data_IF_465472536609
#
_entry.id   IF_465472536609
#
_cell.length_a   1.000
_cell.length_b   1.000
_cell.length_c   1.000
_cell.angle_alpha   90.00
_cell.angle_beta   90.00
_cell.angle_gamma   90.00
#
_symmetry.space_group_name_H-M   'P 1'
#
loop_
_entity.id
_entity.type
_entity.pdbx_description
1 polymer ?
#
# COMPACT_ATOMS: atom_id res chain seq x y z
N UNK A 1 -8.36 21.87 -14.41
CA UNK A 1 -8.40 21.76 -13.07
C UNK A 1 -7.29 20.53 -12.93
N UNK A 2 -5.98 20.74 -12.31
CA UNK A 2 -4.73 19.96 -12.33
C UNK A 2 -5.50 19.55 -10.46
N UNK A 3 -5.81 18.31 -10.47
CA UNK A 3 -6.17 17.10 -9.40
C UNK A 3 -4.48 16.97 -8.36
N UNK A 4 -4.48 17.57 -7.14
CA UNK A 4 -3.70 17.18 -6.55
C UNK A 4 -3.88 16.22 -5.38
N UNK A 5 -2.78 14.75 -5.89
CA UNK A 5 -2.73 13.84 -4.95
C UNK A 5 -1.79 13.52 -3.82
N UNK A 6 -2.15 13.42 -2.65
CA UNK A 6 -0.65 12.80 -1.63
C UNK A 6 -1.01 11.36 -1.07
N UNK A 7 0.18 11.00 -1.27
CA UNK A 7 0.60 9.63 -0.85
C UNK A 7 0.99 9.26 0.48
N UNK A 8 0.17 9.12 1.48
CA UNK A 8 1.13 9.16 3.07
C UNK A 8 0.98 7.91 3.05
N UNK A 9 2.53 7.08 3.10
CA UNK A 9 3.06 5.54 3.26
C UNK A 9 3.69 5.26 4.31
N UNK A 10 3.97 3.66 4.70
CA UNK A 10 4.99 3.52 5.64
C UNK A 10 6.13 2.68 5.47
N UNK A 11 6.38 2.26 4.37
CA UNK A 11 7.28 1.69 3.17
C UNK A 11 8.26 2.63 2.51
N UNK A 12 9.84 2.24 2.77
CA UNK A 12 10.65 3.21 1.91
C UNK A 12 10.47 3.26 0.32
N UNK A 13 10.21 2.15 -0.04
CA UNK A 13 10.07 1.49 -1.90
C UNK A 13 8.51 2.53 -2.06
N UNK A 14 7.83 2.70 -1.55
CA UNK A 14 6.39 2.99 -1.22
C UNK A 14 6.33 4.83 -1.72
N UNK A 15 7.32 5.29 -0.96
CA UNK A 15 7.40 6.59 -0.89
C UNK A 15 8.21 6.99 -2.08
N UNK A 16 9.25 6.50 -2.34
CA UNK A 16 9.65 6.53 -3.58
C UNK A 16 9.17 6.10 -5.24
N UNK A 17 8.66 5.04 -4.97
CA UNK A 17 8.14 5.14 -6.24
C UNK A 17 6.72 4.86 -6.73
N UNK A 18 5.66 4.55 -5.97
CA UNK A 18 4.16 4.24 -6.08
C UNK A 18 3.99 5.30 -6.80
N UNK A 19 3.95 6.60 -6.31
CA UNK A 19 3.42 7.62 -6.77
C UNK A 19 4.36 8.08 -8.55
N UNK A 20 5.36 7.68 -8.48
CA UNK A 20 5.39 7.52 -10.20
C UNK A 20 4.85 6.21 -11.02
N UNK A 21 4.66 5.50 -10.62
CA UNK A 21 4.16 4.42 -11.43
C UNK A 21 2.50 4.83 -11.43
N UNK A 22 1.64 5.06 -10.65
CA UNK A 22 0.71 5.85 -10.22
C UNK A 22 0.35 7.01 -11.68
N UNK A 23 1.37 7.92 -11.47
CA UNK A 23 1.58 9.01 -12.43
C UNK A 23 1.48 8.53 -14.02
N UNK A 24 2.40 7.51 -14.15
CA UNK A 24 2.95 6.71 -15.16
C UNK A 24 1.46 6.34 -15.94
N UNK A 25 0.86 5.45 -14.88
CA UNK A 25 -0.80 4.70 -15.16
C UNK A 25 -1.58 5.63 -15.12
N UNK A 26 -1.96 6.95 -14.97
CA UNK A 26 -3.09 7.77 -15.19
C UNK A 26 -2.38 9.37 -15.88
N UNK A 27 -1.28 8.94 -16.43
CA UNK A 27 -0.87 10.03 -17.59
C UNK A 27 -1.47 9.58 -19.02
N UNK A 28 -2.21 8.42 -18.85
CA UNK A 28 -2.77 8.21 -20.19
C UNK A 28 -4.47 7.63 -20.36
N UNK A 29 -5.16 8.40 -18.86
CA UNK A 29 -6.53 8.74 -19.07
C UNK A 29 -6.35 10.00 -19.53
N UNK A 30 -6.05 11.18 -19.78
CA UNK A 30 -6.12 12.20 -20.11
C UNK A 30 -6.20 13.16 -18.83
N UNK A 31 -6.38 12.55 -17.41
CA UNK A 31 -6.38 13.34 -16.33
C UNK A 31 -5.28 14.39 -15.85
N UNK A 32 -5.74 15.63 -15.86
CA UNK A 32 -4.48 16.57 -15.06
C UNK A 32 -4.60 16.36 -13.69
N UNK A 33 -3.64 15.48 -13.67
CA UNK A 33 -2.78 15.41 -12.09
C UNK A 33 -2.05 15.28 -11.58
N UNK A 34 -1.67 15.80 -10.56
CA UNK A 34 -0.30 15.96 -9.56
C UNK A 34 -0.32 15.24 -8.73
N UNK A 35 1.01 14.07 -8.34
CA UNK A 35 1.60 13.46 -7.54
C UNK A 35 1.97 14.22 -6.57
N UNK A 36 1.73 14.14 -5.25
CA UNK A 36 2.81 15.31 -4.44
C UNK A 36 3.99 14.21 -4.25
N UNK A 37 4.81 14.79 -3.60
CA UNK A 37 6.03 13.94 -3.16
C UNK A 37 5.49 13.26 -1.62
N UNK A 38 5.29 12.02 -1.56
CA UNK A 38 4.53 10.95 -0.44
C UNK A 38 5.30 11.30 0.57
N UNK A 39 4.47 11.65 2.10
CA UNK A 39 5.03 11.64 3.36
C UNK A 39 4.64 10.41 3.48
N UNK A 40 5.93 9.52 4.34
CA UNK A 40 6.24 8.38 5.13
C UNK A 40 6.50 8.41 6.22
N UNK A 41 5.47 7.92 7.06
CA UNK A 41 5.19 7.59 8.62
C UNK A 41 5.45 5.94 8.88
N UNK A 42 5.41 5.79 10.51
CA UNK A 42 5.49 4.20 10.84
C UNK A 42 4.73 3.58 10.66
N UNK A 43 4.79 2.62 10.27
CA UNK A 43 4.31 1.10 9.77
C UNK A 43 3.73 0.71 11.01
N UNK A 44 2.29 -0.17 11.08
CA UNK A 44 1.55 -0.18 12.30
C UNK A 44 1.23 -2.15 11.94
N UNK A 45 1.40 -2.44 10.55
CA UNK A 45 1.41 -3.72 10.37
C UNK A 45 2.34 -4.77 9.99
N UNK A 46 3.45 -4.36 10.41
CA UNK A 46 4.88 -5.24 10.75
C UNK A 46 4.72 -5.85 11.92
N UNK A 47 3.58 -5.61 13.23
CA UNK A 47 3.75 -6.87 14.13
C UNK A 47 1.98 -7.40 14.09
N UNK A 48 1.31 -8.49 14.36
CA UNK A 48 0.14 -8.80 14.30
C UNK A 48 -0.65 -7.34 14.98
N UNK A 49 -1.72 -7.19 14.48
CA UNK A 49 -2.78 -6.24 15.07
C UNK A 49 -3.72 -6.97 16.29
N UNK A 50 -3.44 -6.50 17.03
CA UNK A 50 -3.81 -7.04 18.79
C UNK A 50 -5.10 -6.58 18.57
N UNK A 51 -6.54 -6.88 19.57
CA UNK A 51 -6.97 -5.91 19.90
C UNK A 51 -7.40 -4.55 20.05
N UNK A 52 -8.40 -3.94 19.47
CA UNK A 52 -8.68 -2.82 19.85
C UNK A 52 -8.44 -1.98 20.71
N UNK A 53 -7.19 -0.92 21.56
CA UNK A 53 -7.25 -0.56 22.36
C UNK A 53 -8.01 0.68 22.39
N UNK A 54 -7.79 1.14 24.29
CA UNK A 54 -8.73 2.01 24.63
C UNK A 54 -8.35 3.25 23.81
N UNK A 55 -9.45 3.98 23.80
CA UNK A 55 -9.20 5.51 22.77
C UNK A 55 -8.45 6.34 23.51
N UNK A 56 -7.74 6.26 24.29
CA UNK A 56 -6.90 7.51 24.93
C UNK A 56 -5.43 7.00 24.70
N UNK A 57 -5.21 5.32 24.61
CA UNK A 57 -4.59 4.19 24.25
C UNK A 57 -4.24 4.19 22.77
N UNK A 58 -5.31 4.43 21.86
CA UNK A 58 -5.62 4.27 20.36
C UNK A 58 -5.23 5.36 20.10
N UNK A 59 -5.38 6.88 20.29
CA UNK A 59 -4.85 8.26 19.64
C UNK A 59 -2.96 8.03 20.49
N UNK A 60 -2.24 7.30 20.64
CA UNK A 60 -1.20 7.29 20.39
C UNK A 60 -0.01 5.89 20.34
N UNK A 61 -1.09 4.94 19.75
CA UNK A 61 -0.69 3.68 18.91
C UNK A 61 0.00 4.75 17.59
N UNK A 62 0.81 3.15 16.96
CA UNK A 62 1.34 3.47 15.85
C UNK A 62 0.21 3.73 14.69
N UNK A 63 -1.00 3.44 14.44
CA UNK A 63 -1.70 3.85 13.49
C UNK A 63 -2.45 4.78 13.86
N UNK A 64 -2.20 5.15 15.27
CA UNK A 64 -2.38 6.71 14.96
C UNK A 64 -1.41 7.67 14.73
N UNK A 65 -0.35 7.37 14.29
CA UNK A 65 0.80 8.11 13.36
C UNK A 65 0.62 8.45 12.46
N UNK A 66 -0.32 7.81 11.50
CA UNK A 66 -0.48 7.65 10.14
C UNK A 66 -2.14 7.84 10.14
N UNK A 67 -3.16 7.67 11.35
CA UNK A 67 -4.20 8.22 11.01
C UNK A 67 -4.20 10.32 11.28
N UNK A 68 -3.09 10.31 12.14
CA UNK A 68 -2.70 12.33 12.15
C UNK A 68 -2.58 12.61 10.71
N UNK A 69 -1.25 12.17 10.54
CA UNK A 69 -0.39 12.61 9.34
C UNK A 69 -1.94 12.61 7.82
N UNK A 70 -2.61 11.50 7.90
CA UNK A 70 -3.71 11.64 7.13
C UNK A 70 -5.15 12.70 7.25
N UNK A 71 -5.39 12.74 9.02
CA UNK A 71 -6.18 14.14 9.45
C UNK A 71 -5.52 15.62 9.28
N UNK A 72 -4.21 15.56 9.35
CA UNK A 72 -3.61 16.94 9.30
C UNK A 72 -3.42 17.01 7.29
N UNK A 73 -3.34 16.00 6.79
CA UNK A 73 -3.32 16.92 5.06
C UNK A 73 -4.47 16.86 4.78
N UNK A 74 -6.02 16.26 5.08
CA UNK A 74 -7.25 16.79 4.81
C UNK A 74 -7.86 17.77 5.30
N UNK A 75 -7.26 17.95 6.48
CA UNK A 75 -7.78 18.87 7.27
C UNK A 75 -6.36 19.91 8.24
N UNK A 76 -6.35 20.77 7.72
CA UNK A 76 -4.83 21.48 8.65
C UNK A 76 -5.22 22.20 9.12
N UNK A 77 -6.20 22.91 9.55
CA UNK A 77 -6.95 23.41 10.90
C UNK A 77 -6.64 25.11 10.28
N UNK A 78 -6.95 25.86 11.70
CA UNK A 78 -6.92 27.20 10.95
C UNK A 78 -5.22 27.98 10.40
N UNK A 79 -5.71 28.39 9.62
CA UNK A 79 -4.33 28.90 9.03
C UNK A 79 -3.09 27.66 8.09
N UNK A 80 -3.52 26.85 8.49
CA UNK A 80 -3.04 25.83 7.47
C UNK A 80 -3.68 26.06 5.99
N UNK A 81 -3.09 25.74 4.90
CA UNK A 81 -3.14 25.76 3.72
C UNK A 81 -3.18 24.29 2.91
N UNK A 82 -4.51 23.64 2.51
CA UNK A 82 -4.84 22.20 2.01
C UNK A 82 -3.53 22.34 0.80
N UNK A 83 -2.80 21.45 0.79
CA UNK A 83 -1.81 20.83 -0.03
C UNK A 83 -2.83 19.87 -1.54
N UNK A 84 -3.80 19.31 -0.81
CA UNK A 84 -3.74 18.30 -2.10
C UNK A 84 -5.43 18.14 -1.85
N UNK A 85 -5.80 17.62 -3.28
CA UNK A 85 -7.47 17.77 -3.43
C UNK A 85 -7.77 16.15 -2.63
N UNK A 86 -7.04 15.16 -3.05
CA UNK A 86 -7.30 13.92 -2.54
C UNK A 86 -6.18 13.01 -1.28
N UNK A 87 -6.15 12.30 -0.28
CA UNK A 87 -5.21 12.12 0.70
C UNK A 87 -5.35 10.62 0.51
N UNK A 88 -4.13 9.87 0.56
CA UNK A 88 -4.42 7.98 0.62
C UNK A 88 -3.14 7.85 1.59
N UNK A 89 -3.90 7.40 2.63
CA UNK A 89 -3.08 6.08 3.85
C UNK A 89 -2.73 4.91 2.90
N UNK A 90 -1.61 4.52 2.83
CA UNK A 90 -1.31 3.08 2.01
C UNK A 90 -0.29 2.62 3.46
N UNK A 91 -0.52 1.19 3.39
CA UNK A 91 0.51 0.31 4.80
C UNK A 91 0.57 -0.53 3.58
N UNK A 92 1.29 -1.55 4.39
CA UNK A 92 1.36 -3.59 3.51
C UNK A 92 0.77 -4.10 4.06
N UNK A 93 0.32 -5.28 3.79
CA UNK A 93 -0.81 -6.34 5.11
C UNK A 93 0.33 -6.79 4.90
N UNK A 94 1.49 -6.78 5.72
CA UNK A 94 2.29 -7.96 5.97
C UNK A 94 1.95 -9.21 6.82
N UNK A 95 2.68 -10.30 6.64
CA UNK A 95 2.50 -11.91 6.50
C UNK A 95 1.26 -12.08 7.97
N UNK A 96 2.30 -11.32 8.70
CA UNK A 96 1.33 -12.11 10.34
C UNK A 96 -0.17 -11.34 10.62
N UNK A 97 -0.55 -10.82 9.36
CA UNK A 97 -1.41 -9.54 9.52
C UNK A 97 -2.96 -10.39 8.17
N UNK A 98 -2.09 -11.64 7.43
CA UNK A 98 -2.97 -11.64 6.32
C UNK A 98 -4.15 -12.57 6.19
N UNK A 99 -4.37 -12.77 7.55
CA UNK A 99 -5.49 -13.86 7.87
C UNK A 99 -6.53 -13.21 8.37
N UNK A 100 -6.36 -11.60 8.63
CA UNK A 100 -7.40 -10.61 9.32
C UNK A 100 -7.28 -9.14 8.95
N UNK A 101 -7.60 -8.57 7.71
CA UNK A 101 -7.09 -7.35 6.60
C UNK A 101 -8.78 -6.87 7.24
N UNK A 102 -9.60 -7.75 7.60
CA UNK A 102 -11.01 -6.19 8.05
C UNK A 102 -10.71 -6.17 9.51
N UNK A 103 -9.54 -6.57 10.27
CA UNK A 103 -9.78 -6.21 12.03
C UNK A 103 -8.43 -5.48 11.41
N UNK A 104 -7.22 -5.17 10.44
CA UNK A 104 -6.31 -4.01 10.62
C UNK A 104 -7.16 -3.18 9.76
N UNK A 105 -8.48 -2.85 9.17
CA UNK A 105 -8.75 -1.66 8.72
C UNK A 105 -9.92 -1.29 9.87
N UNK A 106 -10.53 -2.16 10.35
CA UNK A 106 -11.25 -1.60 11.90
C UNK A 106 -10.26 -1.09 12.69
N UNK A 107 -9.31 -1.38 12.97
CA UNK A 107 -8.28 -1.11 13.76
C UNK A 107 -7.86 0.40 13.39
N UNK A 108 -7.44 0.53 12.40
CA UNK A 108 -6.94 1.77 11.46
C UNK A 108 -8.38 2.94 11.75
N UNK A 109 -9.93 2.38 11.13
CA UNK A 109 -10.87 3.66 11.47
C UNK A 109 -10.78 3.78 12.62
N UNK A 110 -10.61 2.95 14.10
CA UNK A 110 -10.85 3.40 15.06
C UNK A 110 -9.55 4.28 15.65
N UNK A 111 -8.46 3.68 15.02
CA UNK A 111 -7.36 4.92 15.56
C UNK A 111 -7.58 6.29 14.83
N UNK A 112 -8.21 6.76 13.80
CA UNK A 112 -8.83 7.93 13.23
C UNK A 112 -9.67 8.55 13.92
N UNK A 113 -10.55 7.71 13.96
CA UNK A 113 -11.66 8.29 15.47
C UNK A 113 -11.11 8.59 16.86
N UNK A 114 -10.44 7.89 16.98
CA UNK A 114 -9.62 8.33 18.48
C UNK A 114 -8.41 9.57 18.19
N UNK A 115 -8.05 9.63 17.12
CA UNK A 115 -6.61 11.22 16.88
C UNK A 115 -8.00 11.95 16.77
N UNK A 116 -8.86 11.95 16.08
CA UNK A 116 -9.80 13.07 15.76
C UNK A 116 -10.32 13.79 16.90
N UNK A 117 -11.22 12.94 17.67
CA UNK A 117 -11.64 12.87 19.14
C UNK A 117 -10.68 13.19 20.34
N UNK A 118 -9.95 13.59 19.84
CA UNK A 118 -8.46 13.90 21.05
C UNK A 118 -7.93 15.22 20.42
N UNK A 119 -8.31 15.71 19.62
CA UNK A 119 -7.33 16.50 19.08
C UNK A 119 -8.20 17.60 19.04
N UNK A 120 -9.36 17.31 17.99
CA UNK A 120 -10.14 18.48 18.27
C UNK A 120 -11.72 18.36 19.07
N UNK A 121 -12.10 19.57 19.91
CA UNK A 121 -12.09 19.83 21.27
C UNK A 121 -14.05 20.07 21.23
N UNK A 122 -14.57 20.53 19.65
CA UNK A 122 -16.20 20.64 19.83
C UNK A 122 -16.38 19.72 18.60
N UNK A 123 -17.52 19.09 18.85
CA UNK A 123 -18.43 19.03 18.08
C UNK A 123 -18.26 19.09 16.40
N UNK A 124 -18.40 20.49 16.20
CA UNK A 124 -18.92 21.16 15.19
C UNK A 124 -17.36 20.56 14.81
N UNK A 125 -16.31 21.05 14.76
CA UNK A 125 -14.82 20.67 14.25
C UNK A 125 -15.03 19.50 14.01
N UNK A 126 -15.10 18.64 14.79
CA UNK A 126 -15.06 16.74 14.45
C UNK A 126 -16.08 16.52 13.28
N UNK A 127 -17.24 17.03 13.15
CA UNK A 127 -18.20 16.79 12.22
C UNK A 127 -17.26 17.02 10.83
N UNK A 128 -16.55 19.02 11.01
CA UNK A 128 -15.98 19.22 10.17
C UNK A 128 -14.87 18.34 9.45
N UNK A 129 -13.96 17.38 10.36
CA UNK A 129 -12.91 16.78 10.30
C UNK A 129 -13.39 15.51 9.13
N UNK A 130 -14.48 15.06 10.20
CA UNK A 130 -15.20 13.90 9.60
C UNK A 130 -15.68 14.24 7.95
N UNK A 131 -16.07 14.93 7.80
CA UNK A 131 -16.60 15.41 6.53
C UNK A 131 -15.45 15.42 5.51
N UNK A 132 -14.54 15.77 6.12
CA UNK A 132 -13.06 16.67 5.41
C UNK A 132 -12.76 15.05 4.88
N UNK A 133 -12.37 13.98 5.77
CA UNK A 133 -12.29 12.55 5.56
C UNK A 133 -12.55 11.51 4.71
N UNK A 134 -14.40 12.17 4.62
CA UNK A 134 -14.91 10.94 3.85
C UNK A 134 -15.29 11.50 2.27
N UNK A 135 -14.73 13.00 2.10
CA UNK A 135 -14.45 13.32 0.81
C UNK A 135 -13.50 13.35 0.38
N UNK A 136 -12.12 13.38 0.96
CA UNK A 136 -10.91 13.58 0.49
C UNK A 136 -9.64 12.48 1.35
N UNK A 137 -9.96 11.75 2.41
CA UNK A 137 -9.41 10.73 2.55
C UNK A 137 -9.64 9.12 1.95
N UNK A 138 -8.65 8.57 2.28
CA UNK A 138 -9.11 7.03 1.77
C UNK A 138 -7.94 6.35 2.53
N UNK A 139 -7.85 4.82 2.77
CA UNK A 139 -6.95 4.33 3.03
C UNK A 139 -6.93 2.68 2.27
N UNK A 140 -5.62 2.46 2.00
CA UNK A 140 -5.52 1.07 0.89
C UNK A 140 -4.14 0.44 1.60
N UNK A 141 -4.40 -1.22 0.96
CA UNK A 141 -3.43 -2.06 2.08
C UNK A 141 -3.22 -2.47 0.57
N UNK A 142 -1.41 -2.57 0.28
CA UNK A 142 -0.70 -3.58 -0.36
C UNK A 142 -0.41 -4.97 0.08
N UNK A 143 -0.96 -6.12 -0.87
CA UNK A 143 -1.34 -7.06 -0.10
C UNK A 143 -0.30 -8.40 -1.05
N UNK A 144 0.54 -9.41 0.23
CA UNK A 144 1.10 -9.08 1.40
C UNK A 144 1.71 -7.68 1.22
N UNK A 145 2.40 -7.27 0.45
CA UNK A 145 3.71 -6.46 0.07
C UNK A 145 3.78 -5.59 -1.19
N UNK A 146 4.17 -4.51 -1.45
CA UNK A 146 4.26 -3.87 -2.73
C UNK A 146 5.26 -4.81 -3.61
N UNK A 147 5.81 -5.75 -3.19
CA UNK A 147 6.48 -6.57 -3.94
C UNK A 147 6.04 -8.02 -4.58
N UNK A 148 4.59 -8.36 -4.07
CA UNK A 148 3.82 -8.99 -4.77
C UNK A 148 3.79 -8.38 -6.30
N UNK A 149 3.43 -7.34 -6.37
CA UNK A 149 3.26 -6.76 -7.85
C UNK A 149 3.89 -7.24 -8.79
N UNK A 150 5.10 -7.29 -8.35
CA UNK A 150 6.52 -7.02 -9.73
C UNK A 150 6.33 -8.52 -9.91
N UNK A 151 5.38 -9.74 -9.68
CA UNK A 151 5.11 -11.35 -10.42
C UNK A 151 3.90 -10.57 -11.98
N UNK A 152 3.37 -9.73 -11.68
CA UNK A 152 2.65 -9.36 -12.36
C UNK A 152 3.00 -8.36 -13.46
N UNK A 153 4.12 -8.53 -13.83
CA UNK A 153 5.04 -7.85 -15.08
C UNK A 153 6.52 -8.32 -14.87
N UNK A 154 7.09 -9.52 -15.75
CA UNK A 154 8.04 -9.95 -15.53
C UNK A 154 9.21 -9.09 -16.12
N UNK A 155 9.14 -7.36 -16.44
CA UNK A 155 10.23 -6.86 -17.04
C UNK A 155 10.26 -6.09 -15.38
N UNK A 156 9.15 -5.95 -14.30
CA UNK A 156 9.76 -5.65 -12.93
C UNK A 156 10.68 -6.57 -12.37
N UNK A 157 10.59 -7.40 -12.32
CA UNK A 157 11.57 -8.47 -12.01
C UNK A 157 13.27 -7.99 -12.46
N UNK A 158 13.32 -8.07 -13.98
CA UNK A 158 14.47 -7.58 -14.43
C UNK A 158 15.22 -6.46 -14.35
N UNK A 159 14.24 -5.66 -13.92
CA UNK A 159 14.84 -3.97 -13.31
C UNK A 159 14.90 -3.92 -11.77
N UNK A 160 13.98 -4.93 -11.06
CA UNK A 160 14.76 -5.11 -9.84
C UNK A 160 16.06 -6.36 -9.70
N UNK A 161 16.57 -6.66 -10.68
CA UNK A 161 17.82 -7.61 -10.83
C UNK A 161 17.29 -9.02 -10.72
N UNK A 162 16.41 -9.11 -10.34
CA UNK A 162 15.59 -10.61 -9.99
C UNK A 162 16.13 -11.63 -10.71
N UNK A 163 16.70 -11.92 -11.45
CA UNK A 163 17.06 -12.77 -13.00
C UNK A 163 18.14 -13.84 -12.61
N UNK A 164 18.73 -13.89 -11.58
CA UNK A 164 20.22 -14.72 -11.18
C UNK A 164 19.44 -16.19 -10.89
N UNK A 165 17.78 -16.61 -10.68
CA UNK A 165 17.61 -18.23 -10.51
C UNK A 165 16.13 -17.90 -11.21
N UNK A 166 15.77 -19.25 -12.06
CA UNK A 166 14.33 -18.78 -12.78
C UNK A 166 12.81 -18.63 -11.84
N UNK A 167 12.21 -17.43 -12.24
CA UNK A 167 10.82 -17.31 -11.54
C UNK A 167 10.17 -18.19 -11.94
N UNK A 168 9.59 -19.29 -10.44
CA UNK A 168 8.76 -19.94 -10.59
C UNK A 168 7.10 -19.84 -9.78
N UNK A 169 7.06 -18.50 -9.56
CA UNK A 169 5.67 -18.00 -9.24
C UNK A 169 4.65 -18.24 -10.19
N UNK A 170 3.28 -19.01 -10.28
CA UNK A 170 2.39 -19.40 -10.73
C UNK A 170 1.72 -17.73 -11.17
N UNK A 171 1.58 -17.46 -12.25
CA UNK A 171 1.03 -16.28 -12.84
C UNK A 171 -0.16 -16.79 -12.86
N UNK A 172 -0.85 -17.77 -12.66
CA UNK A 172 -2.43 -18.97 -12.41
C UNK A 172 -2.92 -17.56 -10.95
N UNK A 173 -1.88 -17.35 -10.02
CA UNK A 173 -2.82 -17.27 -8.83
C UNK A 173 -3.01 -15.95 -8.73
N UNK A 174 -3.22 -15.50 -7.46
CA UNK A 174 -3.48 -14.00 -7.24
C UNK A 174 -2.06 -13.18 -6.66
N UNK A 175 -1.98 -12.35 -7.05
CA UNK A 175 -0.26 -11.63 -6.56
C UNK A 175 -0.75 -11.16 -5.10
N UNK A 176 -2.02 -10.84 -4.55
CA UNK A 176 -2.28 -10.79 -3.39
C UNK A 176 -2.63 -12.09 -2.35
N UNK A 177 -2.40 -13.18 -3.21
CA UNK A 177 -2.29 -14.55 -1.97
C UNK A 177 -1.11 -15.09 -2.49
N UNK A 178 -0.13 -14.30 -2.41
CA UNK A 178 0.94 -14.65 -2.91
C UNK A 178 2.16 -15.72 -2.39
N UNK A 179 1.96 -16.96 -3.15
CA UNK A 179 2.84 -18.37 -2.42
C UNK A 179 3.35 -18.88 -3.64
N UNK A 180 5.05 -19.24 -3.46
CA UNK A 180 5.56 -20.21 -4.31
C UNK A 180 6.16 -21.43 -3.81
N UNK A 181 5.92 -22.53 -4.95
CA UNK A 181 6.61 -23.91 -5.03
C UNK A 181 7.61 -23.80 -5.39
N UNK A 182 8.55 -22.88 -5.19
CA UNK A 182 10.02 -23.28 -5.84
C UNK A 182 10.78 -24.22 -5.31
N UNK A 183 10.80 -25.21 -5.35
CA UNK A 183 11.78 -26.15 -4.84
C UNK A 183 12.95 -25.82 -4.51
N UNK A 184 13.61 -25.31 -5.61
CA UNK A 184 15.20 -24.70 -5.53
C UNK A 184 15.12 -23.25 -4.27
N UNK A 185 14.05 -22.38 -4.06
CA UNK A 185 14.15 -21.86 -3.20
C UNK A 185 14.05 -22.20 -1.71
N UNK A 186 12.89 -23.30 -1.64
CA UNK A 186 13.06 -23.70 -0.64
C UNK A 186 13.78 -25.14 0.43
N UNK A 187 14.58 -25.22 -0.72
CA UNK A 187 15.96 -26.56 -0.01
C UNK A 187 16.67 -25.77 1.34
N UNK A 188 17.38 -26.57 1.37
CA UNK A 188 17.88 -25.76 2.59
C UNK A 188 19.34 -25.01 2.52
N UNK A 189 18.93 -23.52 3.19
CA UNK A 189 20.01 -22.32 2.88
C UNK A 189 20.78 -21.94 3.81
N UNK A 190 22.19 -21.78 3.71
CA UNK A 190 22.81 -21.03 4.52
C UNK A 190 22.20 -20.33 5.41
N UNK A 191 22.69 -20.61 6.66
CA UNK A 191 22.08 -19.71 7.70
C UNK A 191 22.07 -18.00 7.38
N UNK A 192 22.98 -17.17 6.68
CA UNK A 192 23.32 -16.00 6.77
C UNK A 192 22.53 -15.86 5.59
N UNK A 193 21.43 -16.03 4.97
CA UNK A 193 20.97 -16.06 3.78
C UNK A 193 19.49 -15.03 4.33
N UNK A 194 19.34 -14.07 3.80
CA UNK A 194 19.02 -12.72 3.82
C UNK A 194 17.04 -13.17 3.27
N UNK A 195 16.68 -14.22 2.51
CA UNK A 195 15.79 -14.82 2.43
C UNK A 195 15.21 -15.63 3.22
N UNK A 196 15.87 -16.60 3.89
CA UNK A 196 15.16 -17.63 4.61
C UNK A 196 14.36 -17.65 5.49
N UNK A 197 14.21 -16.45 6.02
CA UNK A 197 13.46 -16.07 7.31
C UNK A 197 11.65 -16.97 6.83
N UNK A 198 11.28 -18.07 7.77
CA UNK A 198 9.91 -18.53 7.70
C UNK A 198 8.63 -17.36 8.13
N UNK A 199 7.58 -17.72 6.99
CA UNK A 199 6.95 -18.64 6.04
C UNK A 199 7.30 -17.69 4.59
N UNK A 200 8.71 -18.09 4.30
CA UNK A 200 9.14 -17.58 3.05
C UNK A 200 8.85 -18.11 1.68
N UNK A 201 7.62 -19.13 1.41
CA UNK A 201 7.13 -19.33 1.19
C UNK A 201 6.01 -18.82 0.48
N UNK A 202 5.55 -17.77 1.71
CA UNK A 202 4.77 -16.66 1.37
C UNK A 202 4.98 -15.33 1.16
N UNK A 203 6.65 -14.93 0.85
CA UNK A 203 6.88 -13.82 1.57
C UNK A 203 7.47 -13.53 -0.07
N UNK A 204 6.71 -12.46 -0.54
CA UNK A 204 7.27 -11.54 -1.67
C UNK A 204 8.91 -10.93 -1.67
N UNK A 205 8.94 -10.13 -0.74
CA UNK A 205 10.15 -9.95 -1.20
C UNK A 205 11.50 -10.65 -0.40
N UNK A 206 11.23 -11.78 -0.16
CA UNK A 206 12.54 -12.80 0.57
C UNK A 206 12.49 -13.58 -0.87
N UNK A 207 11.20 -14.15 -1.79
CA UNK A 207 11.46 -14.22 -2.91
C UNK A 207 11.92 -13.54 -3.80
N UNK A 208 12.24 -12.22 -4.38
CA UNK A 208 12.73 -11.61 -4.94
C UNK A 208 14.28 -11.20 -4.51
N UNK A 209 14.13 -11.17 -3.41
CA UNK A 209 15.55 -11.51 -2.73
C UNK A 209 16.73 -12.96 -3.07
N UNK A 210 15.63 -13.77 -3.09
CA UNK A 210 16.15 -15.40 -3.55
C UNK A 210 16.84 -15.00 -5.13
N UNK A 211 15.78 -14.63 -5.81
CA UNK A 211 15.91 -13.90 -7.29
C UNK A 211 17.04 -13.41 -7.47
N UNK A 212 17.59 -12.45 -6.54
CA UNK A 212 18.68 -11.81 -6.61
C UNK A 212 19.80 -12.28 -6.42
N UNK A 213 20.21 -13.05 -5.84
CA UNK A 213 20.71 -13.60 -4.93
C UNK A 213 20.33 -15.14 -4.16
N UNK A 214 20.41 -16.61 -5.25
CA UNK A 214 20.05 -17.23 -4.90
C UNK A 214 21.61 -18.10 -4.39
N UNK A 215 22.43 -18.11 -4.08
CA UNK A 215 23.21 -18.26 -3.09
C UNK A 215 23.50 -17.87 -1.71
N UNK A 216 22.90 -16.55 -1.31
CA UNK A 216 22.97 -16.49 -0.31
C UNK A 216 24.01 -15.68 0.15
N UNK A 217 25.24 -15.64 -0.50
CA UNK A 217 25.98 -14.31 -0.30
C UNK A 217 26.04 -13.35 0.21
N UNK A 218 25.30 -12.17 -0.46
CA UNK A 218 25.08 -10.48 -1.01
C UNK A 218 24.18 -10.73 0.15
N UNK A 219 24.29 -9.85 1.35
CA UNK A 219 23.47 -9.55 2.24
C UNK A 219 22.78 -8.22 1.63
N UNK A 220 22.94 -8.05 0.99
CA UNK A 220 22.44 -6.48 0.08
C UNK A 220 21.80 -6.82 -1.69
N UNK A 221 21.81 -8.20 -1.91
CA UNK A 221 21.41 -8.50 -3.02
C UNK A 221 20.01 -7.84 -4.10
N UNK A 222 19.43 -7.49 -2.82
CA UNK A 222 18.24 -6.27 -2.99
C UNK A 222 17.94 -5.49 -2.35
N UNK A 223 17.74 -4.17 -2.85
CA UNK A 223 17.30 -3.05 -1.92
C UNK A 223 16.20 -2.21 -2.30
N UNK A 224 15.21 -2.10 -1.36
CA UNK A 224 14.38 -1.27 -2.17
C UNK A 224 14.54 -0.14 -2.24
N UNK A 225 15.19 0.55 -1.98
CA UNK A 225 15.66 2.08 -2.38
C UNK A 225 16.36 2.39 -3.66
N UNK A 226 17.00 1.06 -3.98
CA UNK A 226 17.69 0.62 -5.22
C UNK A 226 16.74 -0.28 -6.24
N UNK A 227 17.37 -1.25 -6.18
CA UNK A 227 16.05 -2.58 -6.74
C UNK A 227 14.75 -2.51 -6.83
N UNK A 228 14.80 -2.11 -5.96
CA UNK A 228 12.75 -2.13 -5.75
C UNK A 228 12.23 -0.98 -5.92
N UNK A 229 12.92 -0.05 -6.17
CA UNK A 229 12.50 1.54 -6.89
C UNK A 229 12.77 1.26 -8.24
N UNK A 230 13.62 0.97 -8.99
CA UNK A 230 13.28 0.35 -10.67
C UNK A 230 12.52 -0.20 -10.98
N UNK A 231 12.19 -1.38 -10.48
CA UNK A 231 11.16 -1.79 -10.40
C UNK A 231 9.85 -1.27 -10.35
N UNK A 232 9.48 -1.02 -8.73
CA UNK A 232 8.16 -0.35 -9.02
C UNK A 232 7.88 1.59 -9.53
N UNK A 233 8.91 2.46 -9.70
CA UNK A 233 8.29 3.47 -10.49
C UNK A 233 8.16 3.37 -11.81
N UNK A 234 8.48 2.72 -12.46
CA UNK A 234 8.08 2.41 -13.99
C UNK A 234 6.68 1.37 -14.02
N UNK A 235 6.16 0.40 -13.49
CA UNK A 235 5.80 -0.89 -12.78
C UNK A 235 4.38 -0.65 -13.78
N UNK A 236 3.84 -1.53 -14.46
CA UNK A 236 2.91 -1.65 -15.34
C UNK A 236 1.99 -2.16 -14.70
N UNK A 237 1.00 -1.19 -14.32
CA UNK A 237 -0.11 -1.73 -13.28
C UNK A 237 -1.27 -2.13 -14.80
N UNK A 238 -1.03 -2.37 -15.79
CA UNK A 238 -1.95 -2.72 -16.62
C UNK A 238 -2.12 -4.14 -16.90
N UNK A 239 -0.28 -4.62 -17.24
CA UNK A 239 -0.35 -5.54 -17.25
C UNK A 239 0.11 -6.68 -15.30
N UNK A 240 -0.17 -5.73 -14.71
CA UNK A 240 0.10 -6.41 -13.44
C UNK A 240 -1.84 -6.57 -12.79
N UNK A 241 -2.70 -5.53 -13.10
CA UNK A 241 -3.81 -5.98 -12.81
C UNK A 241 -4.94 -6.43 -14.23
N UNK A 242 -4.43 -7.19 -15.36
CA UNK A 242 -4.86 -7.80 -16.16
C UNK A 242 -5.91 -8.99 -16.23
N UNK A 243 -5.94 -9.67 -15.03
CA UNK A 243 -6.80 -10.17 -14.17
C UNK A 243 -7.81 -9.67 -13.76
N UNK A 244 -8.85 -9.22 -13.93
CA UNK A 244 -10.19 -8.76 -13.03
C UNK A 244 -10.48 -9.20 -12.06
N UNK A 245 -10.58 -10.31 -11.86
CA UNK A 245 -10.53 -11.28 -10.43
C UNK A 245 -9.31 -11.06 -9.33
N UNK A 246 -8.16 -10.31 -9.92
CA UNK A 246 -7.37 -10.27 -9.23
C UNK A 246 -6.77 -9.47 -8.29
N UNK A 247 -5.77 -8.92 -6.92
CA UNK A 247 -5.43 -7.86 -6.78
C UNK A 247 -6.31 -7.17 -6.53
N UNK A 248 -7.30 -7.59 -5.84
CA UNK A 248 -8.94 -6.54 -5.30
C UNK A 248 -8.37 -5.52 -4.59
N UNK A 249 -7.02 -5.40 -3.43
CA UNK A 249 -6.55 -4.44 -3.06
C UNK A 249 -6.14 -3.34 -3.99
N UNK A 250 -5.06 -3.57 -4.57
CA UNK A 250 -4.36 -2.85 -5.66
C UNK A 250 -5.15 -2.02 -6.40
N UNK A 251 -6.48 -3.02 -7.33
CA UNK A 251 -7.53 -2.37 -8.05
C UNK A 251 -8.38 -1.40 -7.16
N UNK A 252 -8.77 -1.46 -6.00
CA UNK A 252 -9.20 -0.88 -5.03
C UNK A 252 -8.99 0.54 -4.71
N UNK A 253 -7.43 0.79 -4.40
CA UNK A 253 -6.84 2.07 -4.77
C UNK A 253 -6.84 2.73 -6.22
N UNK A 254 -6.29 2.03 -7.26
CA UNK A 254 -6.66 2.50 -8.62
C UNK A 254 -7.67 3.47 -8.93
N UNK A 255 -9.34 2.12 -8.81
CA UNK A 255 -10.09 2.61 -8.27
C UNK A 255 -10.63 4.48 -7.42
N UNK A 256 -10.26 4.33 -6.66
CA UNK A 256 -10.57 5.58 -5.60
C UNK A 256 -9.63 6.63 -6.33
N UNK A 257 -8.74 6.36 -6.99
CA UNK A 257 -8.04 7.33 -7.56
C UNK A 257 -8.04 8.12 -8.56
N UNK A 258 -8.72 6.85 -9.59
CA UNK A 258 -9.37 7.26 -10.88
C UNK A 258 -11.10 7.90 -10.63
N UNK A 259 -11.85 7.60 -9.71
CA UNK A 259 -13.08 8.57 -9.19
C UNK A 259 -12.28 9.63 -8.83
N UNK A 260 -11.40 10.09 -8.01
CA UNK A 260 -11.18 11.42 -7.35
C UNK A 260 -10.24 12.43 -8.62
N UNK A 261 -9.84 11.59 -9.81
CA UNK A 261 -9.96 12.54 -11.25
C UNK A 261 -10.96 12.44 -11.66
N UNK A 262 -11.76 12.05 -11.32
CA UNK A 262 -13.78 12.20 -12.57
C UNK A 262 -13.19 11.18 -13.95
N UNK A 263 -12.29 10.61 -13.58
CA UNK A 263 -11.86 9.73 -14.85
C UNK A 263 -12.43 8.29 -15.11
N UNK A 264 -12.46 7.45 -15.72
CA UNK A 264 -12.79 5.34 -15.78
C UNK A 264 -11.53 4.74 -15.47
N UNK A 265 -11.72 4.18 -14.54
CA UNK A 265 -10.70 3.06 -13.88
C UNK A 265 -9.74 2.97 -14.87
N UNK A 266 -8.58 3.48 -15.25
CA UNK A 266 -7.55 2.02 -16.61
C UNK A 266 -7.59 0.68 -16.41
N UNK A 267 -7.69 -0.28 -14.80
CA UNK A 267 -7.83 -1.29 -14.75
C UNK A 267 -8.85 -1.30 -14.14
N UNK A 268 -9.96 -1.87 -14.90
CA UNK A 268 -10.89 -1.84 -13.93
C UNK A 268 -11.03 -3.39 -13.80
N UNK A 269 -12.56 -3.83 -12.89
CA UNK A 269 -12.60 -5.49 -12.76
C UNK A 269 -13.27 -5.38 -11.10
N UNK A 270 -12.26 -6.30 -10.05
CA UNK A 270 -13.30 -6.72 -9.02
C UNK A 270 -11.95 -6.07 -7.95
N UNK A 271 -12.72 -5.11 -7.26
CA UNK A 271 -12.38 -4.13 -6.07
C UNK A 271 -12.69 -5.04 -4.73
N UNK A 272 -11.76 -4.95 -3.51
CA UNK A 272 -11.88 -5.38 -2.57
C UNK A 272 -12.96 -4.71 -1.89
N UNK A 273 -14.10 -5.67 -1.07
CA UNK A 273 -15.26 -4.70 -0.41
C UNK A 273 -14.57 -4.10 0.33
N UNK A 274 -13.32 -4.63 1.19
CA UNK A 274 -12.75 -3.99 2.74
C UNK A 274 -12.59 -2.52 2.03
N UNK A 275 -11.64 -2.32 0.91
CA UNK A 275 -11.16 -1.08 0.56
C UNK A 275 -12.06 -0.43 -0.44
N UNK A 276 -13.09 -0.92 -1.29
CA UNK A 276 -13.63 0.07 -2.22
C UNK A 276 -14.85 1.21 -1.75
N UNK A 277 -14.79 1.67 -1.95
CA UNK A 277 -15.65 3.27 -1.79
C UNK A 277 -17.25 2.91 -1.34
N UNK A 278 -17.20 3.86 0.24
CA UNK A 278 -18.37 3.91 0.95
C UNK A 278 -19.11 5.18 0.76
N UNK A 279 -20.36 4.90 0.87
CA UNK A 279 -21.36 5.90 0.70
C UNK A 279 -21.30 6.66 1.95
N UNK A 280 -21.10 6.25 2.75
CA UNK A 280 -21.29 6.70 4.27
C UNK A 280 -20.06 6.16 5.40
N UNK A 281 -19.02 6.21 4.65
CA UNK A 281 -17.91 5.79 5.17
C UNK A 281 -16.94 6.50 6.54
N UNK A 282 -16.58 6.61 7.20
CA UNK A 282 -15.50 7.27 8.07
C UNK A 282 -13.95 8.09 7.17
N UNK A 283 -13.87 7.08 6.50
CA UNK A 283 -13.24 7.28 5.17
C UNK A 283 -13.94 7.38 3.60
N UNK A 284 -13.27 8.26 2.53
CA UNK A 284 -14.08 7.35 1.25
C UNK A 284 -14.19 5.93 0.71
N UNK A 285 -13.56 5.14 1.65
CA UNK A 285 -13.34 3.67 1.46
C UNK A 285 -14.14 2.77 3.02
N UNK A 286 -13.54 3.50 4.17
CA UNK A 286 -13.48 2.67 5.31
C UNK A 286 -14.13 3.53 6.30
#
# INVERSE_FOLDING_TARGET
MTVRVQLIVTGELERLGLHLSLRKLFASTGADVEFLVPQRTQDFTSNRVGPLLPPELAAKSLAAKLAGALVLAVYPGRGGTLQADHVIAVDDLELVNADQPGHVLGYFRHAVRAHVDSTFPTATTRDRVYQALAERGSFHLLAPMVESYFFGEADALQRAKAHRAPNRFDTARDLEDFEVDDTAYLAPAPSTAPWKAEPRHRHPKNYVRYLCDPTGTQLRAYRETHEGLDALQVLDWTAVLRREAHAAFARALIDDVADALNVPSPCPGVCSPLTERKGDGLLRNI
#
